data_IF_820394743075
#
_entry.id   IF_820394743075
#
_cell.length_a   1.000
_cell.length_b   1.000
_cell.length_c   1.000
_cell.angle_alpha   90.00
_cell.angle_beta   90.00
_cell.angle_gamma   90.00
#
_symmetry.space_group_name_H-M   'P 1'
#
loop_
_entity.id
_entity.type
_entity.pdbx_description
1 polymer ?
#
# COMPACT_ATOMS: atom_id res chain seq x y z
N UNK A 1 9.29 4.22 26.99
CA UNK A 1 8.18 3.80 26.59
C UNK A 1 7.87 2.75 25.36
N UNK A 2 7.23 1.22 26.02
CA UNK A 2 6.76 0.30 25.20
C UNK A 2 5.53 0.55 24.18
N UNK A 3 5.37 -0.18 23.12
CA UNK A 3 4.10 -0.19 21.83
C UNK A 3 3.90 -1.38 22.11
N UNK A 4 2.14 -1.89 22.13
CA UNK A 4 2.14 -3.23 21.86
C UNK A 4 1.28 -3.48 20.53
N UNK A 5 1.72 -4.57 19.83
CA UNK A 5 0.98 -4.59 18.20
C UNK A 5 0.56 -5.11 18.37
N UNK A 6 -1.08 -5.03 17.54
CA UNK A 6 -2.09 -5.91 17.34
C UNK A 6 -2.50 -5.38 15.65
N UNK A 7 -2.29 -7.07 15.54
CA UNK A 7 -2.34 -7.06 13.94
C UNK A 7 -3.69 -7.23 13.22
N UNK A 8 -4.74 -6.30 12.54
CA UNK A 8 -5.59 -6.45 12.06
C UNK A 8 -5.75 -7.02 10.90
N UNK A 9 -6.69 -7.74 10.21
CA UNK A 9 -6.84 -8.10 8.65
C UNK A 9 -7.86 -6.91 7.92
N UNK A 10 -8.74 -6.13 8.42
CA UNK A 10 -9.20 -4.81 7.66
C UNK A 10 -10.16 -4.12 9.05
N UNK A 11 -11.11 -3.35 8.31
CA UNK A 11 -11.58 -2.22 9.25
C UNK A 11 -10.81 -1.54 10.24
N UNK A 12 -9.46 -1.16 10.11
CA UNK A 12 -8.49 -0.89 10.92
C UNK A 12 -8.49 0.55 11.43
N UNK A 13 -9.22 1.36 10.86
CA UNK A 13 -10.08 2.77 11.40
C UNK A 13 -11.26 2.43 12.70
N UNK A 14 -11.51 1.48 12.92
CA UNK A 14 -12.59 1.22 13.72
C UNK A 14 -12.42 0.56 14.88
N UNK A 15 -10.89 0.87 14.98
CA UNK A 15 -10.46 -0.10 16.75
C UNK A 15 -9.98 1.73 17.63
N UNK A 16 -10.08 2.37 16.74
CA UNK A 16 -9.63 3.44 17.72
C UNK A 16 -10.82 4.08 17.83
N UNK A 17 -11.90 3.90 17.44
CA UNK A 17 -12.80 3.82 17.84
C UNK A 17 -13.78 3.13 18.69
N UNK A 18 -13.71 1.83 18.70
CA UNK A 18 -13.83 1.48 19.68
C UNK A 18 -12.92 0.86 21.40
N UNK A 19 -12.17 2.16 21.12
CA UNK A 19 -11.07 2.35 22.12
C UNK A 19 -10.15 0.84 21.81
N UNK A 20 -10.17 -0.10 21.03
CA UNK A 20 -9.22 -0.96 21.05
C UNK A 20 -7.64 -0.60 21.29
N UNK A 21 -7.25 0.41 20.33
CA UNK A 21 -5.90 1.36 20.42
C UNK A 21 -5.76 2.63 20.28
N UNK A 22 -4.77 2.99 20.16
CA UNK A 22 -4.84 4.50 20.52
C UNK A 22 -4.68 5.43 18.93
N UNK A 23 -3.83 4.18 18.28
CA UNK A 23 -3.16 4.39 16.98
C UNK A 23 -3.08 3.12 15.98
N UNK A 24 -3.57 4.33 14.34
CA UNK A 24 -3.01 2.89 13.68
C UNK A 24 -1.75 3.04 12.59
N UNK A 25 -1.74 2.39 11.89
CA UNK A 25 -0.45 2.42 10.80
C UNK A 25 -1.20 1.48 9.74
N UNK A 26 -1.82 2.47 8.75
CA UNK A 26 -2.15 2.21 7.35
C UNK A 26 -1.99 2.63 5.91
N UNK A 27 -2.03 2.10 4.90
CA UNK A 27 -2.04 2.86 3.66
C UNK A 27 -3.04 3.80 3.10
N UNK A 28 -2.63 5.26 2.95
CA UNK A 28 -3.78 5.69 2.79
C UNK A 28 -2.94 6.95 1.52
N UNK A 29 -3.86 7.65 0.65
CA UNK A 29 -3.82 8.42 -0.29
C UNK A 29 -3.59 9.72 -0.45
N UNK A 30 -4.82 10.52 -0.06
CA UNK A 30 -5.02 11.62 0.29
C UNK A 30 -6.09 11.83 1.97
N UNK A 31 -5.88 11.00 2.82
CA UNK A 31 -6.32 10.97 4.21
C UNK A 31 -8.15 11.15 4.34
N UNK A 32 -8.64 10.85 2.89
CA UNK A 32 -9.81 11.19 3.34
C UNK A 32 -10.49 9.97 4.12
N UNK A 33 -10.29 9.13 3.67
CA UNK A 33 -11.06 7.72 4.42
C UNK A 33 -10.44 7.90 5.62
N UNK A 34 -9.58 8.27 6.04
CA UNK A 34 -9.56 8.61 7.74
C UNK A 34 -10.24 9.22 8.26
N UNK A 35 -10.27 10.86 7.45
CA UNK A 35 -11.11 11.77 7.86
C UNK A 35 -12.60 11.42 8.16
N UNK A 36 -12.91 10.68 7.26
CA UNK A 36 -14.29 10.02 7.40
C UNK A 36 -14.82 9.37 8.63
N UNK A 37 -13.59 8.74 9.09
CA UNK A 37 -13.58 8.01 10.42
C UNK A 37 -13.14 8.47 11.84
N UNK A 38 -13.22 9.87 11.60
CA UNK A 38 -12.79 10.89 12.63
C UNK A 38 -11.32 10.72 13.14
N UNK A 39 -10.38 10.27 12.33
CA UNK A 39 -8.76 9.69 12.22
C UNK A 39 -8.43 11.17 11.57
N UNK A 40 -7.24 11.51 12.33
CA UNK A 40 -5.90 12.35 11.45
C UNK A 40 -4.78 12.17 11.26
N UNK A 41 -4.45 12.50 10.18
CA UNK A 41 -2.87 11.97 10.05
C UNK A 41 -2.06 12.80 11.02
N UNK A 42 -1.01 11.59 11.55
CA UNK A 42 -0.43 12.13 12.30
C UNK A 42 1.57 12.14 11.43
N UNK A 43 2.06 11.37 10.77
CA UNK A 43 3.26 11.47 10.43
C UNK A 43 3.27 10.43 9.03
N UNK A 44 3.80 10.76 8.35
CA UNK A 44 3.83 9.89 7.25
C UNK A 44 5.54 8.61 7.80
N UNK A 45 5.09 7.99 7.66
CA UNK A 45 6.08 6.28 7.65
C UNK A 45 7.02 6.05 7.04
N UNK A 46 6.19 6.45 5.53
CA UNK A 46 7.12 5.51 3.82
C UNK A 46 5.60 5.99 2.77
N UNK A 47 6.27 5.99 2.04
CA UNK A 47 6.03 6.06 0.44
C UNK A 47 5.73 4.99 -0.38
N UNK A 48 4.70 4.26 -0.67
CA UNK A 48 4.60 3.27 -1.99
C UNK A 48 4.88 4.03 -3.30
N UNK A 49 5.55 3.31 -3.98
CA UNK A 49 5.25 2.84 -5.53
C UNK A 49 4.53 1.67 -6.12
N UNK A 50 3.96 1.44 -7.41
CA UNK A 50 3.69 -0.05 -7.61
C UNK A 50 5.28 0.14 -8.78
N UNK A 51 5.27 -1.04 -8.46
CA UNK A 51 6.41 -2.03 -9.35
C UNK A 51 5.87 -3.29 -9.88
N UNK A 52 6.32 -3.52 -11.36
CA UNK A 52 6.37 -4.37 -11.90
C UNK A 52 7.42 -5.83 -11.36
N UNK A 53 6.94 -6.94 -11.11
CA UNK A 53 7.92 -8.29 -11.17
C UNK A 53 7.53 -9.40 -12.24
N UNK A 54 9.08 -9.70 -12.44
CA UNK A 54 8.65 -11.05 -13.14
C UNK A 54 9.43 -12.22 -12.59
N UNK A 55 8.25 -13.07 -12.33
CA UNK A 55 9.36 -14.40 -11.93
C UNK A 55 10.44 -14.60 -12.63
N UNK A 56 11.55 -14.90 -11.84
CA UNK A 56 13.15 -15.42 -12.41
C UNK A 56 13.44 -16.42 -13.62
N UNK A 57 12.90 -17.50 -13.16
CA UNK A 57 12.57 -18.62 -14.28
C UNK A 57 12.05 -18.29 -15.96
N UNK A 58 10.46 -17.52 -15.44
CA UNK A 58 9.44 -16.66 -16.59
C UNK A 58 10.44 -15.65 -17.35
N UNK A 59 11.03 -14.99 -16.95
CA UNK A 59 11.92 -13.85 -17.17
C UNK A 59 13.34 -13.97 -18.20
N UNK A 60 13.89 -15.45 -17.75
CA UNK A 60 14.96 -16.05 -19.05
C UNK A 60 14.28 -16.20 -19.56
N UNK A 61 12.53 -17.21 -19.76
CA UNK A 61 12.62 -18.35 -20.62
C UNK A 61 11.89 -17.76 -21.85
N UNK A 62 10.72 -16.44 -21.10
CA UNK A 62 9.63 -15.45 -22.06
C UNK A 62 10.08 -13.88 -22.61
N UNK A 63 11.60 -13.90 -21.92
CA UNK A 63 12.37 -12.49 -21.98
C UNK A 63 11.39 -11.27 -22.70
N UNK A 64 11.38 -11.67 -24.22
CA UNK A 64 10.88 -11.10 -25.34
C UNK A 64 9.65 -10.39 -25.10
N UNK A 65 8.71 -11.23 -24.46
CA UNK A 65 7.01 -11.13 -24.35
C UNK A 65 6.78 -10.50 -23.09
N UNK A 66 7.90 -10.68 -21.66
CA UNK A 66 7.99 -9.69 -20.62
C UNK A 66 8.67 -7.94 -20.83
N UNK A 67 9.48 -8.20 -21.84
CA UNK A 67 9.93 -7.01 -21.88
C UNK A 67 8.83 -6.09 -22.91
N UNK A 68 8.54 -6.35 -23.70
CA UNK A 68 7.27 -6.11 -24.82
C UNK A 68 6.21 -5.98 -24.19
N UNK A 69 5.60 -6.67 -22.99
CA UNK A 69 4.39 -6.21 -22.28
C UNK A 69 4.70 -4.90 -21.12
N UNK A 70 5.70 -5.32 -21.10
CA UNK A 70 6.70 -3.59 -19.84
C UNK A 70 6.71 -2.50 -20.14
N UNK A 71 7.00 -2.65 -21.57
CA UNK A 71 7.07 -1.36 -22.83
C UNK A 71 5.47 -0.98 -23.01
N UNK A 72 4.96 -1.48 -23.35
CA UNK A 72 3.17 -1.47 -23.74
C UNK A 72 2.57 -0.89 -22.31
N UNK A 73 2.64 -1.37 -21.34
CA UNK A 73 2.63 -0.79 -19.90
C UNK A 73 3.05 0.58 -19.79
N UNK A 74 4.29 0.65 -19.74
CA UNK A 74 5.16 1.69 -19.80
C UNK A 74 4.73 3.36 -20.58
N UNK A 75 3.94 2.69 -21.81
CA UNK A 75 3.81 3.93 -22.59
C UNK A 75 2.27 4.35 -22.67
N UNK A 76 1.75 2.94 -21.68
CA UNK A 76 0.32 3.66 -21.11
C UNK A 76 0.19 4.93 -20.09
N UNK A 77 1.13 4.37 -18.93
CA UNK A 77 1.03 5.35 -17.95
C UNK A 77 1.62 6.60 -18.34
N UNK A 78 2.21 7.15 -19.22
CA UNK A 78 3.06 8.01 -19.78
C UNK A 78 2.19 9.15 -20.33
N UNK A 79 1.02 8.21 -21.02
CA UNK A 79 0.02 9.13 -21.58
C UNK A 79 -1.13 9.90 -20.87
#
# INVERSE_FOLDING_TARGET
>A
MSVKLLKLYGSVELAPLVGLCDCIVDITQTGATMRENGLKPVETIMSSSVKMFANRESYIEKKEQIIKLKDEIASAIKA
#
